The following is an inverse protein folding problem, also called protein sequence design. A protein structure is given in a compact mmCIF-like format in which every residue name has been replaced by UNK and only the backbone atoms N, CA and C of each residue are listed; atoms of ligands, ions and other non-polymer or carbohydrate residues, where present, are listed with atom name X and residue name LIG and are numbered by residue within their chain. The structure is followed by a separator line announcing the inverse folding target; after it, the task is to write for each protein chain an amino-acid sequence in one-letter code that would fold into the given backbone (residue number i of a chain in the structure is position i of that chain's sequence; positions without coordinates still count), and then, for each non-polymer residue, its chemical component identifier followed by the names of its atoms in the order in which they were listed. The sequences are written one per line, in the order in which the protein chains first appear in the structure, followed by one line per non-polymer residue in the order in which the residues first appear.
data_IF_347384570844
#
_entry.id   IF_347384570844
#
_cell.length_a   1.000
_cell.length_b   1.000
_cell.length_c   1.000
_cell.angle_alpha   90.00
_cell.angle_beta   90.00
_cell.angle_gamma   90.00
#
_symmetry.space_group_name_H-M   'P 1'
#
loop_
_entity.id
_entity.type
_entity.pdbx_description
1 polymer ?
#
# COMPACT_ATOMS: atom_id res chain seq x y z
N UNK A 1 -11.28 -4.63 -8.04
CA UNK A 1 -11.91 -5.88 -6.74
C UNK A 1 -10.74 -5.68 -5.81
N UNK A 2 -9.51 -6.15 -6.18
CA UNK A 2 -8.86 -6.03 -4.74
C UNK A 2 -8.59 -4.27 -3.94
N UNK A 3 -8.56 -3.46 -5.13
CA UNK A 3 -7.94 -2.24 -4.95
C UNK A 3 -9.04 -1.73 -4.47
N UNK A 4 -10.63 -1.99 -4.93
CA UNK A 4 -11.76 -1.27 -4.64
C UNK A 4 -12.08 -1.57 -3.12
N UNK A 5 -12.18 -3.34 -2.86
CA UNK A 5 -12.18 -3.58 -1.54
C UNK A 5 -11.54 -2.72 -0.65
N UNK A 6 -9.78 -2.82 -0.72
CA UNK A 6 -9.08 -1.97 0.21
C UNK A 6 -9.47 -0.34 0.36
N UNK A 7 -9.28 -0.01 -0.46
CA UNK A 7 -10.40 1.45 -0.81
C UNK A 7 -11.40 1.35 0.36
N UNK A 8 -12.52 0.59 -0.15
CA UNK A 8 -13.47 0.88 0.76
C UNK A 8 -13.55 0.65 2.64
N UNK A 9 -12.45 -0.09 2.87
CA UNK A 9 -11.99 -0.55 4.00
C UNK A 9 -10.91 0.95 4.53
N UNK A 10 -10.15 1.30 3.81
CA UNK A 10 -9.26 2.36 4.44
C UNK A 10 -10.12 3.54 4.49
N UNK A 11 -11.26 3.62 3.59
CA UNK A 11 -12.19 4.84 3.59
C UNK A 11 -13.33 4.75 5.15
N UNK A 12 -13.61 3.43 4.96
CA UNK A 12 -14.20 3.22 6.40
C UNK A 12 -13.47 3.39 8.04
N UNK A 13 -12.11 3.06 7.96
CA UNK A 13 -11.04 3.53 9.24
C UNK A 13 -11.08 4.85 9.06
N UNK A 14 -10.53 5.37 7.80
CA UNK A 14 -10.66 7.15 7.90
C UNK A 14 -12.13 7.83 8.83
N UNK A 15 -13.37 7.07 8.95
CA UNK A 15 -14.64 7.83 9.03
C UNK A 15 -14.28 7.58 10.51
N UNK A 16 -13.74 6.38 11.02
CA UNK A 16 -13.71 5.83 12.52
C UNK A 16 -12.64 6.23 13.09
N UNK A 17 -11.38 7.50 12.30
CA UNK A 17 -10.40 8.05 13.28
C UNK A 17 -10.82 9.28 13.97
N UNK A 18 -10.38 8.74 15.13
CA UNK A 18 -10.43 10.15 16.58
C UNK A 18 -9.62 11.16 16.31
N UNK A 19 -8.39 10.95 15.91
CA UNK A 19 -8.12 12.22 15.28
C UNK A 19 -7.06 12.76 14.03
N UNK A 20 -7.12 14.02 13.70
CA UNK A 20 -6.88 14.47 12.51
C UNK A 20 -5.39 13.79 12.04
N UNK A 21 -3.98 13.58 12.70
CA UNK A 21 -3.34 12.65 12.36
C UNK A 21 -3.05 11.40 11.98
N UNK A 22 -4.56 10.63 12.69
CA UNK A 22 -5.15 9.75 11.96
C UNK A 22 -5.76 9.39 10.34
N UNK A 23 -6.12 10.21 10.48
CA UNK A 23 -6.98 10.63 8.93
C UNK A 23 -5.68 11.11 7.51
N UNK A 24 -4.87 11.87 8.07
CA UNK A 24 -3.95 11.88 7.57
C UNK A 24 -3.21 11.16 7.23
N UNK A 25 -2.98 10.28 8.29
CA UNK A 25 -2.22 9.08 7.55
C UNK A 25 -3.06 7.90 6.72
N UNK A 26 -4.80 7.25 6.88
CA UNK A 26 -5.04 6.98 6.31
C UNK A 26 -5.42 7.59 4.94
N UNK A 27 -5.34 8.47 4.47
CA UNK A 27 -5.36 9.21 3.88
C UNK A 27 -4.58 9.27 2.51
N UNK A 28 -3.39 9.02 3.07
CA UNK A 28 -1.89 8.99 2.55
C UNK A 28 -2.25 7.30 1.90
N UNK A 29 -2.66 6.61 2.65
CA UNK A 29 -2.92 4.97 2.16
C UNK A 29 -3.68 4.82 0.71
N UNK A 30 -4.95 5.76 1.33
CA UNK A 30 -5.64 5.91 -0.10
C UNK A 30 -5.22 5.51 -1.38
N UNK A 31 -4.57 7.01 -0.82
CA UNK A 31 -3.80 7.26 -2.24
C UNK A 31 -2.79 6.02 -2.70
N UNK A 32 -2.25 6.31 -2.13
CA UNK A 32 -0.88 4.73 -2.51
C UNK A 32 -2.13 3.48 -2.95
N UNK A 33 -3.09 3.39 -2.26
CA UNK A 33 -3.57 2.20 -2.70
C UNK A 33 -4.46 2.27 -4.28
N UNK A 34 -4.47 3.71 -4.29
CA UNK A 34 -5.20 4.32 -5.91
C UNK A 34 -4.30 4.47 -6.94
N UNK A 35 -3.44 4.65 -6.58
CA UNK A 35 -2.09 5.06 -7.39
C UNK A 35 -1.81 4.26 -8.99
N UNK A 36 -2.42 5.04 -9.58
CA UNK A 36 -2.70 3.99 -11.23
C UNK A 36 -1.09 3.82 -11.54
N UNK A 37 0.12 4.50 -10.94
CA UNK A 37 1.48 4.06 -11.56
C UNK A 37 1.68 2.62 -10.78
N UNK A 38 1.26 2.69 -9.52
CA UNK A 38 1.56 1.26 -8.91
C UNK A 38 0.66 -0.14 -9.33
N UNK A 39 -0.14 0.19 -10.02
CA UNK A 39 -1.26 -0.75 -10.61
C UNK A 39 -0.57 -0.74 -12.33
N UNK A 40 -0.05 0.13 -12.48
CA UNK A 40 0.14 -0.75 -13.96
C UNK A 40 1.86 -0.98 -13.51
N UNK A 41 2.95 -0.92 -13.06
CA UNK A 41 4.20 -1.40 -12.46
C UNK A 41 3.81 -2.57 -12.27
N UNK A 42 2.58 -3.37 -11.58
CA UNK A 42 2.27 -4.68 -10.37
C UNK A 42 2.26 -5.34 -12.18
N UNK A 43 1.20 -5.09 -12.87
CA UNK A 43 0.59 -5.31 -14.56
C UNK A 43 1.80 -5.77 -15.38
N UNK A 44 2.92 -4.86 -15.31
CA UNK A 44 3.82 -4.40 -16.17
C UNK A 44 5.02 -5.88 -15.71
N UNK A 45 5.15 -6.25 -14.34
CA UNK A 45 6.19 -7.41 -13.70
C UNK A 45 5.26 -8.54 -13.83
N UNK A 46 4.03 -8.89 -13.80
CA UNK A 46 3.41 -9.69 -14.20
C UNK A 46 3.51 -9.83 -16.10
N UNK A 47 3.23 -9.48 -16.53
CA UNK A 47 3.19 -9.65 -17.87
C UNK A 47 4.30 -9.69 -18.55
N UNK A 48 5.57 -8.67 -18.29
CA UNK A 48 6.39 -8.74 -18.63
C UNK A 48 7.34 -9.88 -18.24
N UNK A 49 7.95 -10.25 -16.49
CA UNK A 49 8.39 -11.00 -16.02
C UNK A 49 7.79 -12.35 -15.68
N UNK A 50 6.57 -12.69 -16.32
CA UNK A 50 6.08 -13.67 -15.58
C UNK A 50 6.12 -13.95 -14.21
N UNK A 51 6.00 -12.98 -13.47
CA UNK A 51 5.60 -12.96 -11.83
C UNK A 51 4.07 -13.29 -12.13
N UNK A 52 4.23 -14.14 -10.43
CA UNK A 52 2.51 -14.13 -10.44
C UNK A 52 1.93 -12.53 -9.45
N UNK A 53 0.69 -12.44 -9.39
CA UNK A 53 -0.07 -11.12 -9.68
C UNK A 53 0.03 -11.01 -7.72
N UNK A 54 0.30 -12.47 -6.68
CA UNK A 54 0.85 -12.04 -5.09
C UNK A 54 2.49 -11.91 -4.97
N UNK A 55 2.91 -12.36 -6.02
CA UNK A 55 4.62 -12.11 -6.30
C UNK A 55 4.87 -10.28 -6.71
N UNK A 56 4.61 -10.28 -7.98
CA UNK A 56 4.68 -8.50 -7.70
C UNK A 56 4.05 -7.61 -7.12
N UNK A 57 2.80 -7.86 -6.47
CA UNK A 57 2.43 -7.02 -5.31
C UNK A 57 3.13 -6.86 -4.54
N UNK A 58 3.17 -8.11 -4.03
CA UNK A 58 4.36 -8.39 -2.54
C UNK A 58 5.96 -7.58 -2.82
N UNK A 59 6.64 -8.18 -4.13
CA UNK A 59 7.74 -7.41 -4.53
C UNK A 59 7.37 -5.51 -4.82
N UNK A 60 6.58 -5.21 -5.30
CA UNK A 60 6.19 -3.43 -5.33
C UNK A 60 6.06 -2.92 -4.04
N UNK A 61 5.42 -3.56 -3.03
CA UNK A 61 5.04 -2.75 -2.14
C UNK A 61 6.41 -2.78 -0.65
N UNK A 62 6.92 -4.10 -0.81
CA UNK A 62 8.28 -4.38 0.07
C UNK A 62 9.37 -3.37 -0.66
N UNK A 63 9.72 -3.21 -2.23
CA UNK A 63 10.55 -2.15 -2.05
C UNK A 63 10.12 -0.73 -1.99
N UNK A 64 8.68 -0.35 -2.17
CA UNK A 64 8.59 1.14 -1.58
C UNK A 64 8.09 1.33 -0.32
N UNK A 65 8.04 0.09 1.13
CA UNK A 65 8.48 0.24 2.05
C UNK A 65 9.80 0.20 2.74
N UNK A 66 10.69 -0.65 2.23
CA UNK A 66 12.41 -0.17 1.94
C UNK A 66 12.77 0.76 1.40
N UNK A 67 12.81 1.68 0.77
CA UNK A 67 12.97 3.00 0.41
C UNK A 67 12.52 4.08 1.48
N UNK A 68 11.11 4.13 2.16
CA UNK A 68 10.66 4.82 3.32
C UNK A 68 11.59 4.17 4.79
N UNK A 69 11.84 3.06 4.74
CA UNK A 69 12.67 2.34 6.32
C UNK A 69 14.22 2.85 6.46
N UNK A 70 14.91 2.91 4.59
CA UNK A 70 16.15 3.47 4.76
C UNK A 70 16.64 4.88 4.80
N UNK A 71 15.07 5.70 5.27
CA UNK A 71 15.18 7.17 5.15
C UNK A 71 15.71 7.23 7.26
N UNK A 72 16.25 7.84 7.69
CA UNK A 72 17.08 8.26 9.02
C UNK A 72 16.03 9.13 9.62
N UNK A 73 14.33 8.78 9.70
CA UNK A 73 13.50 9.49 10.66
C UNK A 73 12.44 8.77 10.97
N UNK A 74 12.32 9.14 11.89
CA UNK A 74 11.44 7.68 13.35
C UNK A 74 10.38 8.28 12.14
N UNK A 75 9.10 9.41 11.83
CA UNK A 75 8.16 9.27 11.20
C UNK A 75 8.36 8.75 9.90
N UNK A 76 9.23 8.67 9.01
CA UNK A 76 9.43 7.69 7.86
C UNK A 76 9.32 6.40 7.76
N UNK A 77 10.14 5.71 9.03
CA UNK A 77 9.92 4.18 9.78
C UNK A 77 8.82 3.80 9.73
N UNK A 78 8.34 5.01 10.58
CA UNK A 78 6.42 4.19 10.95
C UNK A 78 5.29 4.22 9.51
N UNK A 79 6.00 5.23 8.21
CA UNK A 79 5.38 4.86 7.32
C UNK A 79 5.65 3.63 6.48
N UNK A 80 6.83 3.29 6.35
CA UNK A 80 7.33 1.83 5.83
C UNK A 80 6.67 0.64 6.74
N UNK A 81 6.15 0.94 7.79
CA UNK A 81 5.01 -0.28 8.59
C UNK A 81 3.85 -0.25 8.21
N UNK A 82 3.37 0.98 7.36
CA UNK A 82 2.00 0.83 7.36
C UNK A 82 2.19 1.02 5.50
N UNK A 83 3.02 0.50 4.95
CA UNK A 83 2.73 0.29 3.42
C UNK A 83 2.63 -1.21 3.66
N UNK A 84 3.63 -1.66 4.44
CA UNK A 84 3.87 -3.29 4.79
C UNK A 84 2.21 -4.09 5.31
N UNK A 85 1.24 -2.86 6.03
CA UNK A 85 0.09 -3.10 6.29
C UNK A 85 -0.72 -2.84 5.34
N UNK A 86 -0.65 -2.70 4.39
CA UNK A 86 -1.46 -2.38 2.74
C UNK A 86 -1.14 -3.48 2.02
N UNK A 87 0.20 -3.92 2.01
CA UNK A 87 0.48 -4.92 1.54
C UNK A 87 -0.29 -5.96 1.89
N UNK A 88 0.18 -6.48 3.30
CA UNK A 88 -0.62 -7.46 4.21
C UNK A 88 -2.56 -7.69 3.50
N UNK A 89 -3.13 -6.57 3.79
CA UNK A 89 -4.41 -6.33 3.19
C UNK A 89 -4.64 -6.36 1.79
N UNK A 90 -3.67 -6.13 0.74
CA UNK A 90 -3.93 -6.95 -0.92
C UNK A 90 -3.51 -8.45 -1.31
N UNK A 91 -2.75 -9.17 -0.15
CA UNK A 91 -2.24 -10.28 -0.02
C UNK A 91 -2.91 -11.26 0.24
N UNK A 92 -4.43 -10.55 1.38
CA UNK A 92 -5.23 -11.37 1.99
C UNK A 92 -6.64 -11.81 1.02
N UNK A 93 -6.53 -10.53 -0.38
CA UNK A 93 -7.59 -10.50 -1.22
C UNK A 93 -7.50 -11.59 -2.66
N UNK A 94 -6.32 -12.09 -2.62
CA UNK A 94 -5.68 -13.07 -3.40
C UNK A 94 -6.05 -14.55 -3.05
#
# INVERSE_FOLDING_TARGET
KAVEQISADIKHTIKMAKTNEQKEIFGAHLLLAQDPAAAEDIKSAIKNENKSAIYATNEYFNNMAAVFDSMDDAYMKERAADIRDILKKFLYFF
#
